data_IF_247997557440
#
_entry.id   IF_247997557440
#
_cell.length_a   1.000
_cell.length_b   1.000
_cell.length_c   1.000
_cell.angle_alpha   90.00
_cell.angle_beta   90.00
_cell.angle_gamma   90.00
#
_symmetry.space_group_name_H-M   'P 1'
#
loop_
_entity.id
_entity.type
_entity.pdbx_description
1 polymer ?
#
# COMPACT_ATOMS: atom_id res chain seq x y z
N UNK A 1 20.21 -12.79 -11.15
CA UNK A 1 19.96 -13.47 -9.54
C UNK A 1 18.58 -13.78 -9.40
N UNK A 2 17.99 -14.38 -8.80
CA UNK A 2 16.38 -15.12 -8.92
C UNK A 2 16.33 -14.34 -7.09
N UNK A 3 15.54 -13.36 -6.89
CA UNK A 3 15.06 -12.69 -5.66
C UNK A 3 13.89 -13.06 -5.46
N UNK A 4 13.57 -13.57 -3.92
CA UNK A 4 12.13 -13.64 -3.36
C UNK A 4 11.83 -12.41 -2.14
N UNK A 5 10.83 -11.83 -2.91
CA UNK A 5 10.14 -10.73 -1.64
C UNK A 5 9.71 -11.13 -1.09
N UNK A 6 9.49 -10.70 0.49
CA UNK A 6 8.67 -11.61 1.73
C UNK A 6 8.19 -10.61 1.94
N UNK A 7 6.59 -10.71 1.87
CA UNK A 7 5.80 -9.46 2.92
C UNK A 7 4.62 -10.14 3.22
N UNK A 8 4.71 -9.65 4.30
CA UNK A 8 2.97 -10.04 4.95
C UNK A 8 2.52 -8.10 5.74
N UNK A 9 1.12 -8.04 5.00
CA UNK A 9 0.66 -6.34 5.51
C UNK A 9 0.17 -6.21 6.75
N UNK A 10 -0.84 -5.41 6.67
CA UNK A 10 -1.13 -5.01 8.41
C UNK A 10 -2.76 -5.60 8.27
N UNK A 11 -3.37 -6.11 7.23
CA UNK A 11 -4.54 -7.31 7.53
C UNK A 11 -3.92 -8.16 8.28
N UNK A 12 -2.71 -8.82 8.76
CA UNK A 12 -2.38 -10.14 9.50
C UNK A 12 -3.14 -11.31 8.62
N UNK A 13 -3.15 -10.76 7.28
CA UNK A 13 -3.95 -12.44 6.46
C UNK A 13 -2.83 -13.66 6.22
N UNK A 14 -1.55 -12.98 6.14
CA UNK A 14 -0.40 -14.56 5.87
C UNK A 14 0.76 -13.66 5.36
N UNK A 15 1.02 -14.69 4.55
CA UNK A 15 2.53 -14.27 3.90
C UNK A 15 2.40 -14.36 2.32
N UNK A 16 2.96 -13.49 1.66
CA UNK A 16 3.11 -13.02 0.84
C UNK A 16 4.25 -13.21 0.02
N UNK A 17 4.73 -14.46 -0.63
CA UNK A 17 6.38 -14.52 -1.64
C UNK A 17 6.39 -14.50 -3.11
N UNK A 18 7.03 -13.11 -3.39
CA UNK A 18 7.05 -12.92 -4.75
C UNK A 18 8.70 -13.53 -5.25
N UNK A 19 8.41 -14.15 -6.40
CA UNK A 19 10.10 -14.51 -7.20
C UNK A 19 10.44 -13.32 -8.47
N UNK A 20 11.31 -12.86 -8.32
CA UNK A 20 11.30 -11.82 -9.18
C UNK A 20 12.94 -11.90 -9.51
N UNK A 21 13.46 -12.38 -11.01
CA UNK A 21 14.44 -12.44 -11.85
C UNK A 21 15.13 -11.21 -11.57
N UNK A 22 16.40 -10.81 -11.10
CA UNK A 22 16.91 -9.51 -11.68
C UNK A 22 17.80 -9.60 -12.43
N UNK A 23 17.90 -8.60 -13.55
CA UNK A 23 19.23 -8.48 -14.39
C UNK A 23 19.61 -7.23 -14.64
N UNK A 24 21.30 -7.60 -14.37
CA UNK A 24 21.92 -6.38 -14.28
C UNK A 24 22.68 -6.02 -15.65
N UNK A 25 22.07 -5.24 -16.61
CA UNK A 25 22.51 -5.06 -18.08
C UNK A 25 23.17 -4.13 -17.52
N UNK A 26 24.78 -4.09 -18.27
CA UNK A 26 25.92 -2.82 -18.23
C UNK A 26 25.26 -2.33 -19.58
N UNK A 27 24.87 -0.86 -18.91
CA UNK A 27 25.27 -0.15 -20.32
C UNK A 27 26.09 0.42 -20.73
N UNK A 28 26.08 0.59 -21.98
CA UNK A 28 27.20 0.88 -22.82
C UNK A 28 27.83 2.45 -22.61
N UNK A 29 26.89 2.82 -21.61
CA UNK A 29 27.47 4.57 -21.92
C UNK A 29 26.78 5.08 -20.37
N UNK A 30 27.63 5.18 -19.15
CA UNK A 30 27.29 6.17 -18.01
C UNK A 30 26.24 6.73 -18.52
N UNK A 31 24.98 6.70 -18.08
CA UNK A 31 23.56 7.72 -18.11
C UNK A 31 23.73 7.72 -16.44
N UNK A 32 23.37 8.87 -16.25
CA UNK A 32 23.27 9.62 -14.84
C UNK A 32 22.90 9.15 -13.57
N UNK A 33 22.23 7.37 -13.75
CA UNK A 33 21.01 6.77 -13.07
C UNK A 33 22.14 5.62 -12.51
N UNK A 34 22.16 5.86 -11.53
CA UNK A 34 22.75 4.22 -10.38
C UNK A 34 21.75 3.00 -11.03
N UNK A 35 20.80 2.94 -11.46
CA UNK A 35 19.88 2.49 -11.70
C UNK A 35 19.72 2.02 -13.37
N UNK A 36 20.54 2.66 -13.87
CA UNK A 36 20.40 2.24 -15.59
C UNK A 36 20.93 1.05 -15.76
N UNK A 37 20.02 0.26 -16.72
CA UNK A 37 20.12 -1.39 -16.53
C UNK A 37 19.75 -2.61 -15.56
N UNK A 38 18.99 -2.32 -14.78
CA UNK A 38 18.14 -2.79 -14.02
C UNK A 38 17.19 -3.11 -14.58
N UNK A 39 16.76 -4.68 -14.89
CA UNK A 39 15.28 -4.94 -15.41
C UNK A 39 15.19 -6.08 -14.41
N UNK A 40 13.65 -6.03 -14.29
CA UNK A 40 12.78 -7.00 -13.44
C UNK A 40 12.23 -8.03 -13.95
N UNK A 41 12.12 -9.20 -13.72
CA UNK A 41 11.45 -10.10 -14.78
C UNK A 41 10.03 -11.13 -13.40
N UNK A 42 8.88 -10.73 -13.28
CA UNK A 42 8.26 -11.48 -12.58
C UNK A 42 8.61 -12.79 -13.25
N UNK A 43 8.35 -14.07 -11.90
CA UNK A 43 8.62 -15.39 -11.94
C UNK A 43 7.01 -16.05 -11.60
N UNK A 44 6.67 -15.36 -10.42
CA UNK A 44 5.97 -16.35 -9.24
C UNK A 44 5.40 -15.23 -8.39
N UNK A 45 4.02 -15.83 -7.85
CA UNK A 45 3.35 -15.50 -6.24
C UNK A 45 3.12 -16.57 -6.04
N UNK A 46 3.25 -16.68 -4.66
CA UNK A 46 2.31 -17.55 -3.40
C UNK A 46 1.64 -16.62 -2.75
N UNK A 47 1.14 -17.42 -1.98
CA UNK A 47 -0.34 -16.50 -0.56
C UNK A 47 0.28 -17.87 0.23
N UNK A 48 0.55 -17.43 1.47
CA UNK A 48 0.44 -18.53 2.59
C UNK A 48 -0.43 -17.88 3.86
N UNK A 49 -1.84 -18.58 3.95
CA UNK A 49 -2.11 -18.07 5.11
C UNK A 49 -1.79 -17.97 6.44
N UNK A 50 -1.85 -17.04 7.37
CA UNK A 50 -1.12 -18.02 8.73
C UNK A 50 -2.04 -18.60 9.39
N UNK A 51 -1.82 -19.65 10.51
CA UNK A 51 -2.40 -20.44 11.39
C UNK A 51 -3.26 -19.10 12.04
N UNK A 52 -4.28 -19.73 12.45
CA UNK A 52 -5.32 -18.72 13.31
C UNK A 52 -4.64 -18.38 14.29
N UNK A 53 -4.06 -18.67 15.03
CA UNK A 53 -3.19 -18.93 16.59
C UNK A 53 -2.39 -17.42 16.01
N UNK A 54 -1.32 -17.54 15.22
CA UNK A 54 -0.48 -16.55 14.88
C UNK A 54 -0.96 -15.55 14.51
N UNK A 55 -1.66 -15.55 13.48
CA UNK A 55 -2.70 -14.21 13.12
C UNK A 55 -3.49 -13.58 14.19
N UNK A 56 -3.93 -14.64 15.01
CA UNK A 56 -4.54 -13.48 16.44
C UNK A 56 -3.30 -12.75 17.35
N UNK A 57 -2.17 -13.65 17.80
CA UNK A 57 -1.14 -13.24 18.13
C UNK A 57 -0.91 -11.37 17.49
N UNK A 58 -0.50 -11.58 16.22
CA UNK A 58 0.02 -10.96 15.42
C UNK A 58 -1.09 -9.51 15.50
N UNK A 59 -2.35 -9.54 15.49
CA UNK A 59 -3.09 -8.65 16.20
C UNK A 59 -3.13 -8.38 17.33
N UNK A 60 -3.00 -8.82 17.78
CA UNK A 60 -2.94 -9.02 19.38
C UNK A 60 -1.52 -7.97 19.86
N UNK A 61 -0.83 -7.75 19.50
CA UNK A 61 0.50 -7.24 19.23
C UNK A 61 0.38 -6.26 18.75
N UNK A 62 -0.15 -6.00 17.41
CA UNK A 62 -0.10 -4.49 16.71
C UNK A 62 -1.50 -4.00 17.48
N UNK A 63 -2.20 -4.05 17.91
CA UNK A 63 -3.18 -2.92 19.17
C UNK A 63 -2.66 -3.18 20.75
N UNK A 64 -1.38 -3.43 20.96
CA UNK A 64 -1.22 -3.92 22.57
C UNK A 64 -1.01 -2.02 23.01
N UNK A 65 -1.59 -2.18 23.70
CA UNK A 65 -0.81 -0.51 24.56
C UNK A 65 0.50 -1.11 25.24
N UNK A 66 0.02 -2.27 25.94
CA UNK A 66 1.52 -3.13 26.52
C UNK A 66 1.65 -4.54 26.33
N UNK A 67 2.63 -5.05 26.54
CA UNK A 67 2.77 -6.25 26.08
C UNK A 67 4.38 -6.64 26.71
N UNK A 68 3.92 -8.54 26.28
CA UNK A 68 5.13 -8.98 27.40
C UNK A 68 6.15 -9.06 25.98
N UNK A 69 7.66 -8.49 26.48
CA UNK A 69 8.72 -8.49 25.75
C UNK A 69 9.12 -9.95 25.56
N UNK A 70 9.00 -11.02 26.09
CA UNK A 70 8.75 -12.41 26.03
C UNK A 70 8.46 -12.69 24.69
N UNK A 71 6.81 -12.32 24.40
CA UNK A 71 5.90 -12.80 23.77
C UNK A 71 6.16 -12.27 22.03
N UNK A 72 7.07 -10.84 22.22
CA UNK A 72 7.26 -10.40 21.22
C UNK A 72 8.59 -11.01 20.46
N UNK A 73 9.17 -11.33 21.50
CA UNK A 73 10.90 -11.77 20.95
C UNK A 73 10.44 -13.16 19.92
N UNK A 74 9.48 -14.15 21.03
CA UNK A 74 8.92 -15.50 20.20
C UNK A 74 8.20 -15.14 19.16
N UNK A 75 7.60 -14.36 18.79
CA UNK A 75 6.72 -13.61 17.55
C UNK A 75 7.83 -13.43 16.66
N UNK A 76 9.18 -12.59 16.66
CA UNK A 76 9.72 -12.25 15.97
C UNK A 76 10.21 -13.61 15.45
N UNK A 77 11.13 -14.38 16.09
CA UNK A 77 11.50 -15.75 15.85
C UNK A 77 10.69 -16.62 14.96
N UNK A 78 9.39 -16.98 15.14
CA UNK A 78 8.17 -17.47 14.85
C UNK A 78 8.09 -17.44 13.50
N UNK A 79 7.92 -16.07 13.20
CA UNK A 79 7.28 -15.16 11.68
C UNK A 79 8.62 -15.74 10.93
N UNK A 80 9.45 -15.54 11.44
CA UNK A 80 11.10 -16.27 10.67
C UNK A 80 10.85 -17.45 9.98
N UNK A 81 10.56 -18.47 11.20
CA UNK A 81 10.28 -19.48 10.43
C UNK A 81 9.25 -20.10 9.23
N UNK A 82 8.29 -19.83 10.27
CA UNK A 82 7.17 -19.80 9.04
C UNK A 82 7.20 -18.77 7.34
N UNK A 83 8.32 -17.35 7.26
CA UNK A 83 8.64 -16.93 6.08
C UNK A 83 9.71 -17.92 5.18
N UNK A 84 10.45 -18.80 6.04
CA UNK A 84 11.68 -19.87 5.63
C UNK A 84 10.58 -20.91 5.04
N UNK A 85 10.02 -21.05 5.42
CA UNK A 85 9.11 -22.43 5.06
C UNK A 85 8.20 -22.23 4.05
N UNK A 86 7.67 -20.69 3.83
CA UNK A 86 6.90 -20.51 2.88
C UNK A 86 7.65 -20.27 1.53
N UNK A 87 8.81 -19.40 1.67
CA UNK A 87 10.21 -19.52 0.54
C UNK A 87 10.38 -20.89 0.02
N UNK A 88 10.93 -21.44 0.94
CA UNK A 88 11.76 -23.00 0.65
C UNK A 88 10.13 -23.91 -0.27
N UNK A 89 8.94 -23.67 0.13
CA UNK A 89 7.40 -24.31 -0.51
C UNK A 89 7.08 -23.24 -2.07
N UNK A 90 7.23 -22.07 -2.07
CA UNK A 90 7.86 -21.38 -3.01
C UNK A 90 8.58 -21.68 -3.82
N UNK A 91 9.90 -22.10 -3.65
CA UNK A 91 11.54 -23.03 -4.08
C UNK A 91 10.41 -24.06 -4.89
N UNK A 92 10.01 -24.75 -4.20
CA UNK A 92 9.40 -26.00 -4.93
C UNK A 92 8.47 -26.48 -5.43
N UNK A 93 7.44 -25.30 -5.23
CA UNK A 93 6.48 -25.04 -6.20
C UNK A 93 6.69 -24.88 -7.51
N UNK A 94 7.58 -23.85 -7.93
CA UNK A 94 7.80 -23.37 -9.32
C UNK A 94 9.02 -23.63 -9.69
N UNK A 95 9.60 -24.54 -9.11
CA UNK A 95 11.30 -24.80 -9.74
C UNK A 95 12.10 -24.11 -9.78
N UNK A 96 12.36 -23.63 -8.76
CA UNK A 96 12.71 -22.11 -8.61
C UNK A 96 14.06 -22.02 -7.37
N UNK A 97 15.42 -21.79 -7.88
CA UNK A 97 16.07 -21.22 -6.59
C UNK A 97 16.61 -19.78 -6.61
N UNK A 98 16.27 -19.79 -5.35
CA UNK A 98 16.90 -18.23 -4.72
C UNK A 98 18.17 -17.67 -4.52
N UNK A 99 18.43 -17.02 -4.70
CA UNK A 99 20.07 -15.96 -4.62
C UNK A 99 20.02 -15.14 -3.20
N UNK A 100 18.52 -14.79 -3.04
CA UNK A 100 18.63 -13.37 -2.12
C UNK A 100 17.22 -13.03 -2.17
N UNK A 101 16.83 -13.03 -0.47
CA UNK A 101 15.99 -12.76 0.34
C UNK A 101 15.93 -11.56 0.66
N UNK A 102 14.31 -10.54 0.08
CA UNK A 102 14.07 -9.24 0.61
C UNK A 102 13.05 -9.61 1.80
N UNK A 103 13.17 -9.23 2.80
CA UNK A 103 12.12 -9.70 3.84
C UNK A 103 11.74 -8.20 4.02
N UNK A 104 10.34 -7.56 4.20
CA UNK A 104 9.80 -6.48 4.97
C UNK A 104 9.41 -6.87 6.48
N UNK A 105 9.06 -8.14 6.66
CA UNK A 105 8.59 -8.71 7.87
C UNK A 105 7.06 -8.28 7.75
N UNK A 106 6.44 -8.62 9.35
CA UNK A 106 5.44 -8.28 9.95
C UNK A 106 5.17 -6.42 10.98
N UNK A 107 4.28 -5.48 10.14
CA UNK A 107 4.84 -4.47 11.15
C UNK A 107 4.04 -4.56 12.26
N UNK A 108 4.44 -4.48 13.03
CA UNK A 108 3.68 -4.27 14.35
C UNK A 108 3.61 -2.87 15.08
N UNK A 109 4.23 -1.74 14.50
CA UNK A 109 3.85 -0.48 15.10
C UNK A 109 4.97 0.26 13.87
N UNK A 110 4.33 1.42 14.18
CA UNK A 110 4.62 2.67 13.45
C UNK A 110 4.82 3.81 13.54
N UNK A 111 5.61 4.67 13.19
CA UNK A 111 5.14 5.90 13.67
C UNK A 111 6.28 6.79 12.98
N UNK A 112 5.83 7.71 11.56
CA UNK A 112 6.67 8.63 11.01
C UNK A 112 7.00 9.97 11.37
N UNK A 113 6.09 10.12 12.20
CA UNK A 113 6.34 11.51 12.75
C UNK A 113 7.17 11.30 13.89
N UNK A 114 7.72 12.37 14.59
CA UNK A 114 8.76 12.10 15.75
C UNK A 114 7.12 12.94 17.46
N UNK A 115 7.48 11.62 17.79
CA UNK A 115 6.95 11.92 18.89
C UNK A 115 7.87 12.45 20.57
N UNK A 116 7.34 13.00 21.50
CA UNK A 116 8.54 13.08 22.67
C UNK A 116 8.45 11.47 23.38
N UNK A 117 9.83 10.86 23.95
CA UNK A 117 9.68 10.01 24.48
C UNK A 117 11.09 10.40 25.42
N UNK A 118 10.49 10.10 27.02
CA UNK A 118 12.10 10.46 27.70
C UNK A 118 12.66 11.53 27.25
N UNK A 119 12.58 12.61 26.72
CA UNK A 119 12.64 14.03 26.66
C UNK A 119 13.25 14.21 25.41
N UNK A 120 13.36 12.79 24.54
CA UNK A 120 13.39 12.76 23.21
C UNK A 120 12.52 13.18 21.95
N UNK A 121 12.65 13.60 21.24
CA UNK A 121 11.94 13.16 19.51
C UNK A 121 12.29 12.09 18.88
N UNK A 122 11.59 11.27 18.88
CA UNK A 122 11.24 9.73 18.07
C UNK A 122 10.50 9.13 17.56
N UNK A 123 10.92 9.40 16.08
CA UNK A 123 9.90 8.32 14.85
C UNK A 123 10.49 7.09 15.15
N UNK A 124 9.56 6.14 15.46
CA UNK A 124 10.00 4.88 15.35
C UNK A 124 9.42 4.03 14.15
N UNK A 125 9.70 2.53 13.65
CA UNK A 125 9.37 1.88 12.97
C UNK A 125 9.53 0.48 13.72
N UNK A 126 8.73 -0.66 13.40
CA UNK A 126 8.83 -2.15 14.03
C UNK A 126 8.52 -2.50 13.17
N UNK A 127 9.44 -3.88 12.45
CA UNK A 127 9.14 -4.73 11.62
C UNK A 127 9.80 -6.07 12.26
N UNK A 128 8.60 -7.31 12.23
CA UNK A 128 9.43 -8.65 12.96
C UNK A 128 9.02 -9.54 11.70
N UNK A 129 10.26 -10.92 12.21
CA UNK A 129 10.47 -11.32 11.49
C UNK A 129 12.31 -11.74 11.48
N UNK A 130 12.43 -12.55 12.26
CA UNK A 130 14.10 -12.04 12.30
C UNK A 130 15.23 -12.72 10.61
N UNK A 131 15.95 -12.06 10.36
CA UNK A 131 16.39 -12.18 9.27
C UNK A 131 17.35 -13.13 9.45
N UNK A 132 18.21 -13.34 10.60
CA UNK A 132 19.16 -14.06 10.79
C UNK A 132 18.77 -15.63 11.00
N UNK A 133 17.40 -15.99 11.41
CA UNK A 133 16.77 -16.97 11.55
C UNK A 133 16.30 -17.56 9.94
N UNK A 134 15.58 -16.26 9.21
CA UNK A 134 15.59 -16.57 7.68
C UNK A 134 16.27 -16.76 6.86
N UNK A 135 17.81 -16.03 6.97
CA UNK A 135 19.07 -16.55 6.44
C UNK A 135 19.82 -17.92 6.46
N UNK A 136 19.45 -18.45 8.03
CA UNK A 136 20.15 -19.61 8.57
C UNK A 136 19.06 -20.72 7.58
N UNK A 137 17.80 -20.88 7.40
CA UNK A 137 16.63 -21.35 6.90
C UNK A 137 16.92 -22.10 5.66
N UNK A 138 17.43 -20.78 4.82
CA UNK A 138 17.30 -20.97 3.48
C UNK A 138 18.50 -21.20 2.69
N UNK A 139 19.61 -20.90 3.61
CA UNK A 139 20.27 -20.70 3.44
C UNK A 139 20.81 -19.74 2.38
N UNK A 140 20.31 -18.68 1.90
CA UNK A 140 20.70 -17.38 1.07
C UNK A 140 20.74 -16.00 1.87
N UNK A 141 21.45 -14.94 1.88
CA UNK A 141 21.66 -13.57 2.06
C UNK A 141 20.33 -13.08 2.36
N UNK A 142 20.02 -12.69 3.66
CA UNK A 142 18.59 -11.73 3.40
C UNK A 142 18.76 -10.19 3.66
N UNK A 143 17.96 -8.88 3.19
CA UNK A 143 18.03 -7.88 3.44
C UNK A 143 16.97 -7.36 4.17
N UNK A 144 16.91 -6.74 5.17
CA UNK A 144 15.64 -6.70 6.19
C UNK A 144 15.67 -5.15 6.37
N UNK A 145 14.94 -4.80 7.38
CA UNK A 145 14.74 -3.50 7.60
C UNK A 145 14.47 -1.94 7.05
N UNK A 146 14.00 -2.29 5.78
CA UNK A 146 14.06 -1.70 5.11
C UNK A 146 12.81 -0.26 5.26
N UNK A 147 12.21 -0.54 6.20
CA UNK A 147 11.79 1.14 6.79
C UNK A 147 12.39 2.09 7.91
N UNK A 148 13.17 0.86 8.76
CA UNK A 148 14.16 1.40 9.54
C UNK A 148 15.13 2.23 8.83
N UNK A 149 15.97 1.82 7.72
CA UNK A 149 17.06 2.25 7.09
C UNK A 149 16.69 3.28 5.97
N UNK A 150 15.20 3.70 5.36
CA UNK A 150 14.76 4.82 5.00
C UNK A 150 14.73 5.96 6.51
N UNK A 151 14.14 5.85 7.38
CA UNK A 151 14.02 6.51 8.79
C UNK A 151 15.52 7.21 8.64
N UNK A 152 16.19 6.26 8.83
CA UNK A 152 17.66 6.39 9.55
C UNK A 152 18.40 7.17 7.92
N UNK A 153 18.14 7.37 6.89
CA UNK A 153 18.31 8.15 5.67
C UNK A 153 17.42 9.67 5.84
N UNK A 154 16.60 9.97 6.65
CA UNK A 154 16.00 11.21 6.99
C UNK A 154 14.55 11.18 6.12
N UNK A 155 14.07 9.91 5.67
CA UNK A 155 12.40 8.80 5.34
C UNK A 155 11.70 8.74 6.80
N UNK A 156 10.32 8.72 5.83
CA UNK A 156 9.48 8.52 7.31
C UNK A 156 9.17 6.57 6.86
N UNK A 157 9.88 6.35 7.04
CA UNK A 157 9.66 4.57 6.33
C UNK A 157 8.30 4.18 5.92
N UNK A 158 7.76 4.81 5.08
CA UNK A 158 6.80 4.76 4.36
C UNK A 158 6.43 6.12 3.25
N UNK A 159 5.42 5.68 2.42
CA UNK A 159 5.55 4.64 1.91
C UNK A 159 7.03 4.04 1.03
N UNK A 160 7.35 3.12 0.49
CA UNK A 160 8.33 2.40 0.32
C UNK A 160 8.28 1.95 -1.53
N UNK A 161 7.09 1.69 -1.80
CA UNK A 161 6.45 1.43 -3.30
C UNK A 161 7.21 2.37 -4.34
N UNK A 162 7.29 3.40 -3.78
CA UNK A 162 7.38 4.76 -4.90
C UNK A 162 8.31 4.37 -5.61
N UNK A 163 9.20 4.16 -4.97
CA UNK A 163 10.89 3.54 -5.74
C UNK A 163 10.46 2.54 -6.96
N UNK A 164 9.67 1.21 -6.28
CA UNK A 164 10.00 0.38 -7.79
C UNK A 164 9.07 1.00 -8.58
N UNK A 165 7.40 1.46 -8.21
CA UNK A 165 6.87 2.50 -9.27
C UNK A 165 8.04 2.89 -10.02
N UNK A 166 8.55 4.11 -9.13
CA UNK A 166 10.04 4.86 -10.08
C UNK A 166 10.37 3.91 -11.06
N UNK A 167 11.31 2.64 -10.90
CA UNK A 167 11.93 2.05 -12.13
C UNK A 167 11.12 1.15 -12.69
N UNK A 168 9.62 0.86 -12.36
CA UNK A 168 8.89 -0.11 -13.53
C UNK A 168 8.00 1.00 -14.24
N UNK A 169 7.82 2.22 -13.86
CA UNK A 169 7.06 3.12 -15.04
C UNK A 169 7.50 4.32 -14.99
N UNK A 170 8.88 4.76 -14.83
CA UNK A 170 9.72 6.02 -15.45
C UNK A 170 9.69 5.79 -16.87
N UNK A 171 9.12 6.88 -17.69
CA UNK A 171 9.03 7.01 -19.00
C UNK A 171 10.29 7.81 -19.39
N UNK A 172 10.95 8.43 -20.86
CA UNK A 172 11.15 9.63 -21.39
C UNK A 172 10.24 10.39 -21.83
N UNK A 173 8.58 9.52 -22.66
CA UNK A 173 8.21 10.35 -23.54
C UNK A 173 6.96 10.30 -22.93
N UNK A 174 6.27 10.32 -21.48
CA UNK A 174 5.08 9.89 -21.15
C UNK A 174 4.97 10.17 -19.32
N UNK A 175 4.68 10.70 -19.00
CA UNK A 175 4.42 11.12 -17.57
C UNK A 175 3.23 10.04 -17.33
N UNK A 176 3.62 9.16 -16.00
CA UNK A 176 2.75 8.24 -15.20
C UNK A 176 2.48 8.84 -13.88
N UNK A 177 1.02 8.27 -13.59
CA UNK A 177 0.06 8.00 -12.40
C UNK A 177 0.30 6.61 -12.02
N UNK A 178 0.72 6.16 -11.45
CA UNK A 178 0.29 4.70 -10.70
C UNK A 178 -0.36 5.12 -9.18
N UNK A 179 -1.68 4.14 -9.05
CA UNK A 179 -2.57 4.28 -7.73
C UNK A 179 -2.51 3.42 -7.55
N UNK A 180 -2.84 3.04 -6.45
CA UNK A 180 -2.69 2.09 -5.62
C UNK A 180 -4.21 2.01 -4.75
N UNK A 181 -5.31 1.14 -4.68
CA UNK A 181 -6.14 1.31 -4.49
C UNK A 181 -6.31 -0.19 -3.60
N UNK A 182 -5.67 0.01 -2.54
CA UNK A 182 -5.92 -1.14 -0.81
C UNK A 182 -6.99 -0.72 0.11
N UNK A 183 -6.37 -1.01 1.05
CA UNK A 183 -7.49 -0.34 2.11
C UNK A 183 -7.35 1.32 2.11
N UNK A 184 -6.53 1.93 2.15
CA UNK A 184 -5.91 3.17 2.29
C UNK A 184 -5.30 3.33 0.65
N UNK A 185 -6.23 4.48 -0.27
CA UNK A 185 -5.51 4.89 -1.68
C UNK A 185 -4.32 5.78 -1.37
N UNK A 186 -3.02 5.42 -2.21
CA UNK A 186 -2.12 6.10 -2.52
C UNK A 186 -1.63 6.10 -3.72
N UNK A 187 -0.64 7.33 -4.17
CA UNK A 187 -0.54 7.27 -5.56
C UNK A 187 1.07 7.45 -5.47
N UNK A 188 1.59 7.14 -7.05
CA UNK A 188 2.94 8.12 -7.16
C UNK A 188 2.94 8.81 -8.57
N UNK A 189 3.42 9.66 -8.40
CA UNK A 189 3.69 10.04 -9.71
C UNK A 189 4.73 10.58 -10.25
N UNK A 190 4.88 9.76 -11.56
CA UNK A 190 6.49 9.97 -12.22
C UNK A 190 6.55 10.68 -13.48
N UNK A 191 6.61 12.47 -13.14
CA UNK A 191 6.93 12.35 -14.60
C UNK A 191 7.81 12.53 -15.64
N UNK A 192 7.25 12.44 -17.15
CA UNK A 192 8.07 12.08 -18.15
C UNK A 192 9.48 12.88 -17.97
N UNK A 193 10.87 11.85 -17.89
CA UNK A 193 11.92 11.98 -17.73
C UNK A 193 12.65 12.32 -16.89
N UNK A 194 11.77 12.29 -15.76
CA UNK A 194 11.91 12.12 -14.23
C UNK A 194 13.02 11.81 -13.58
N UNK A 195 13.68 12.75 -13.24
CA UNK A 195 14.88 11.62 -11.78
C UNK A 195 14.52 11.16 -10.81
N UNK A 196 14.73 10.40 -9.59
CA UNK A 196 13.79 9.92 -8.73
C UNK A 196 13.70 11.07 -7.65
N UNK A 197 14.19 11.80 -7.55
CA UNK A 197 13.65 13.23 -6.69
C UNK A 197 12.88 13.93 -7.55
N UNK A 198 12.28 14.10 -8.47
CA UNK A 198 11.03 14.80 -8.46
C UNK A 198 9.77 13.46 -8.37
N UNK A 199 9.55 12.37 -8.15
CA UNK A 199 8.78 11.93 -8.21
C UNK A 199 7.75 12.31 -7.05
N UNK A 200 6.71 12.17 -6.55
CA UNK A 200 5.59 12.47 -5.68
C UNK A 200 5.09 11.77 -5.47
N UNK A 201 4.73 10.85 -4.26
CA UNK A 201 4.28 9.89 -3.91
C UNK A 201 3.41 10.24 -2.23
N UNK A 202 2.38 9.64 -2.04
CA UNK A 202 1.36 10.35 -1.27
C UNK A 202 0.22 9.33 -0.99
N UNK A 203 -0.61 9.24 -0.17
CA UNK A 203 -1.78 9.06 0.49
C UNK A 203 -2.82 9.93 0.01
N UNK A 204 -3.90 9.44 -1.21
CA UNK A 204 -4.94 10.34 -1.35
C UNK A 204 -6.32 10.37 -0.56
N UNK A 205 -6.50 9.21 -0.30
CA UNK A 205 -7.78 8.96 1.35
C UNK A 205 -8.10 7.91 1.44
N UNK A 206 -9.26 7.43 1.38
CA UNK A 206 -9.63 6.12 2.00
C UNK A 206 -9.66 5.28 0.44
N UNK A 207 -9.24 3.91 0.82
CA UNK A 207 -9.59 2.84 -1.01
C UNK A 207 -10.90 2.43 0.21
N UNK A 208 -10.67 0.99 -0.14
CA UNK A 208 -12.00 -0.06 0.07
C UNK A 208 -11.72 -0.15 1.92
N UNK A 209 -11.19 0.46 2.40
CA UNK A 209 -11.60 0.30 4.35
C UNK A 209 -12.56 0.87 4.27
N UNK A 210 -13.06 2.37 4.03
CA UNK A 210 -14.24 2.64 4.12
C UNK A 210 -15.89 1.66 3.82
N UNK A 211 -15.52 1.79 2.44
CA UNK A 211 -16.39 0.60 1.46
C UNK A 211 -16.73 -0.85 1.86
N UNK A 212 -15.57 -1.63 2.46
CA UNK A 212 -15.59 -2.68 3.33
C UNK A 212 -16.46 -2.57 4.37
N UNK A 213 -16.04 -1.48 5.22
CA UNK A 213 -16.73 -1.25 6.71
C UNK A 213 -18.16 -1.17 6.55
N UNK A 214 -18.44 -0.12 5.65
CA UNK A 214 -19.88 -0.06 5.62
C UNK A 214 -20.46 -0.95 4.80
N UNK A 215 -19.67 -2.20 3.88
CA UNK A 215 -20.78 -3.23 3.26
C UNK A 215 -20.91 -4.25 4.25
N UNK A 216 -19.89 -4.76 5.52
CA UNK A 216 -19.94 -5.38 6.63
C UNK A 216 -21.35 -5.23 7.39
N UNK A 217 -21.16 -3.70 7.89
CA UNK A 217 -22.29 -3.36 8.58
C UNK A 217 -23.61 -3.30 8.23
N UNK A 218 -23.97 -3.04 6.87
CA UNK A 218 -25.14 -2.94 6.37
C UNK A 218 -25.68 -4.34 5.75
N UNK A 219 -24.59 -5.16 4.91
CA UNK A 219 -24.91 -6.25 3.83
C UNK A 219 -24.85 -7.37 4.88
N UNK A 220 -23.84 -7.49 6.23
CA UNK A 220 -22.92 -8.54 6.39
C UNK A 220 -22.08 -9.23 5.47
N UNK A 221 -21.49 -8.33 4.52
CA UNK A 221 -20.58 -9.24 3.41
C UNK A 221 -19.06 -8.14 4.00
N UNK A 222 -18.02 -9.06 3.73
CA UNK A 222 -16.66 -8.45 3.94
C UNK A 222 -16.13 -7.10 3.22
N UNK A 223 -16.87 -7.23 1.91
CA UNK A 223 -16.78 -6.22 0.93
C UNK A 223 -17.79 -6.32 -0.26
N UNK A 224 -17.70 -5.10 -1.18
CA UNK A 224 -18.31 -5.35 -2.19
C UNK A 224 -17.83 -5.78 -3.33
N UNK A 225 -18.46 -7.19 -3.27
CA UNK A 225 -17.84 -7.75 -4.50
C UNK A 225 -18.63 -7.13 -5.78
N UNK A 226 -17.26 -7.10 -7.27
CA UNK A 226 -17.48 -6.67 -8.43
C UNK A 226 -17.81 -4.54 -8.58
N UNK A 227 -18.43 -4.12 -7.27
CA UNK A 227 -19.19 -3.11 -7.30
C UNK A 227 -20.36 -3.02 -6.87
N UNK A 228 -21.42 -4.72 -6.91
CA UNK A 228 -22.66 -4.35 -7.03
C UNK A 228 -23.42 -4.20 -6.77
N UNK A 229 -23.08 -3.96 -5.10
CA UNK A 229 -24.29 -3.18 -3.94
C UNK A 229 -24.04 -1.50 -4.86
N UNK A 230 -22.79 -0.67 -4.66
CA UNK A 230 -22.77 0.58 -5.36
C UNK A 230 -23.11 0.69 -6.59
N UNK A 231 -23.27 0.06 -7.87
CA UNK A 231 -23.71 -0.03 -8.89
C UNK A 231 -25.54 0.37 -8.87
N UNK A 232 -26.09 -0.69 -7.86
CA UNK A 232 -27.68 -0.48 -7.57
C UNK A 232 -28.16 0.98 -6.47
N UNK A 233 -27.09 1.69 -6.08
CA UNK A 233 -27.76 2.67 -4.84
C UNK A 233 -27.05 4.07 -6.25
N UNK A 234 -27.27 5.30 -5.10
CA UNK A 234 -27.66 6.72 -6.01
C UNK A 234 -26.59 7.42 -4.85
N UNK A 235 -25.35 8.15 -5.89
CA UNK A 235 -24.67 8.93 -4.59
C UNK A 235 -25.13 10.38 -3.86
N UNK A 236 -24.72 10.19 -2.50
CA UNK A 236 -24.99 11.50 -1.56
C UNK A 236 -24.10 12.14 -2.17
N UNK A 237 -24.07 13.08 -3.31
CA UNK A 237 -23.16 14.03 -3.49
C UNK A 237 -22.73 14.90 -2.51
N UNK A 238 -23.72 15.68 -1.73
CA UNK A 238 -23.72 16.82 -0.32
C UNK A 238 -22.85 15.99 0.86
N UNK A 239 -22.89 14.60 1.05
CA UNK A 239 -22.34 13.77 2.10
C UNK A 239 -20.57 13.70 1.49
N UNK A 240 -20.45 13.50 0.24
CA UNK A 240 -19.09 12.90 -0.32
C UNK A 240 -18.64 14.85 -0.02
N UNK A 241 -19.06 15.98 -0.66
CA UNK A 241 -18.49 16.83 -0.83
C UNK A 241 -18.59 17.80 0.49
N UNK A 242 -18.95 17.68 1.53
CA UNK A 242 -18.87 17.78 2.46
C UNK A 242 -17.73 17.20 3.60
N UNK A 243 -17.60 15.36 3.41
CA UNK A 243 -16.46 15.07 4.06
C UNK A 243 -15.22 15.75 3.09
N UNK A 244 -14.88 15.70 1.89
CA UNK A 244 -13.68 16.09 1.17
C UNK A 244 -13.39 17.59 1.39
N UNK A 245 -13.92 18.01 2.39
CA UNK A 245 -13.38 19.52 3.07
C UNK A 245 -12.53 19.29 4.18
N UNK A 246 -12.72 18.05 5.21
CA UNK A 246 -12.23 18.01 6.01
C UNK A 246 -10.41 18.06 5.81
N UNK A 247 -9.77 18.70 6.93
CA UNK A 247 -8.20 18.64 6.64
C UNK A 247 -7.42 17.56 5.96
N UNK A 248 -7.50 16.51 6.28
CA UNK A 248 -6.64 15.44 5.42
C UNK A 248 -6.95 15.96 4.12
N UNK A 249 -7.45 16.00 3.50
CA UNK A 249 -8.01 16.47 1.94
C UNK A 249 -7.44 17.60 1.94
N UNK A 250 -7.30 18.37 2.22
CA UNK A 250 -6.49 19.57 2.22
C UNK A 250 -5.27 19.87 1.74
N UNK A 251 -4.50 18.86 3.23
CA UNK A 251 -3.22 18.82 3.76
C UNK A 251 -2.26 18.77 2.40
N UNK A 252 -1.20 19.44 2.35
CA UNK A 252 -0.58 19.23 1.03
C UNK A 252 0.37 18.05 1.56
N UNK A 253 1.14 17.37 0.09
CA UNK A 253 2.04 16.42 0.65
C UNK A 253 2.94 16.67 0.85
N UNK A 254 3.84 16.37 1.28
CA UNK A 254 3.62 14.20 1.93
C UNK A 254 2.77 14.39 2.90
N UNK A 255 1.89 13.45 3.21
CA UNK A 255 0.45 12.81 3.60
C UNK A 255 0.66 11.23 3.65
N UNK A 256 0.04 10.81 4.85
CA UNK A 256 0.04 9.29 4.48
C UNK A 256 -1.17 9.18 5.68
N UNK A 257 -2.05 8.41 5.81
CA UNK A 257 -3.17 8.15 6.61
C UNK A 257 -3.12 6.44 6.40
N UNK A 258 -3.54 5.79 7.64
CA UNK A 258 -4.10 4.74 8.81
C UNK A 258 -5.82 4.86 8.83
N UNK A 259 -5.39 3.58 9.63
CA UNK A 259 -6.79 3.83 10.16
C UNK A 259 -7.23 4.24 11.65
N UNK A 260 -6.33 5.41 12.05
CA UNK A 260 -6.78 6.65 12.88
C UNK A 260 -7.29 7.58 11.56
N UNK A 261 -7.01 7.52 10.38
CA UNK A 261 -7.91 8.59 9.79
C UNK A 261 -9.22 8.54 9.19
N UNK A 262 -9.15 6.92 8.81
CA UNK A 262 -9.90 6.12 7.77
C UNK A 262 -10.61 5.14 8.30
N UNK A 263 -10.61 4.93 9.88
CA UNK A 263 -11.21 3.95 11.01
C UNK A 263 -11.89 3.81 11.21
N UNK A 264 -12.34 3.21 12.55
CA UNK A 264 -14.13 2.78 12.65
C UNK A 264 -14.55 4.17 13.16
N UNK A 265 -13.67 5.15 13.86
CA UNK A 265 -14.77 6.54 13.95
C UNK A 265 -14.87 6.97 13.07
N UNK A 266 -14.33 7.34 12.21
CA UNK A 266 -14.38 8.10 10.70
C UNK A 266 -15.85 7.16 9.93
N UNK A 267 -15.97 5.84 9.89
CA UNK A 267 -17.21 4.82 9.33
C UNK A 267 -18.13 5.61 9.69
N UNK A 268 -18.08 5.69 11.41
CA UNK A 268 -19.30 5.76 12.37
C UNK A 268 -20.07 7.19 11.96
N UNK A 269 -18.81 8.37 11.82
CA UNK A 269 -19.22 9.64 11.38
C UNK A 269 -19.93 9.62 9.96
N UNK A 270 -19.21 8.66 9.02
CA UNK A 270 -19.91 9.06 7.36
C UNK A 270 -21.50 8.28 7.73
N UNK A 271 -21.41 6.93 8.21
CA UNK A 271 -22.70 6.68 8.33
C UNK A 271 -23.67 7.71 8.95
N UNK A 272 -23.40 8.25 9.95
CA UNK A 272 -24.37 9.21 10.28
C UNK A 272 -24.55 10.34 9.56
N UNK A 273 -23.83 10.82 8.48
CA UNK A 273 -23.98 11.86 7.44
C UNK A 273 -25.06 11.02 6.72
N UNK A 274 -24.69 10.20 6.40
CA UNK A 274 -25.88 9.31 5.44
C UNK A 274 -27.36 9.40 5.56
N UNK A 275 -27.19 9.26 7.29
CA UNK A 275 -28.86 9.42 7.82
C UNK A 275 -29.29 8.08 7.20
N UNK A 276 -30.35 7.97 7.27
CA UNK A 276 -31.56 7.36 6.64
C UNK A 276 -31.74 6.61 5.34
N UNK A 277 -30.62 7.40 4.47
CA UNK A 277 -30.28 7.01 2.78
C UNK A 277 -30.60 5.18 2.85
N UNK A 278 -30.94 4.54 1.67
CA UNK A 278 -30.91 3.33 1.07
C UNK A 278 -29.85 2.78 1.73
N UNK A 279 -29.55 1.87 1.46
CA UNK A 279 -28.14 0.64 2.41
C UNK A 279 -26.95 0.49 1.05
N UNK A 280 -27.94 0.90 -0.27
CA UNK A 280 -26.53 0.83 -1.34
C UNK A 280 -26.54 1.84 -1.72
N UNK A 281 -27.15 3.26 -1.00
CA UNK A 281 -26.47 4.56 -1.89
C UNK A 281 -25.55 4.91 -0.79
N UNK A 282 -25.79 4.59 0.32
CA UNK A 282 -24.60 4.60 1.38
C UNK A 282 -23.40 3.70 0.85
N UNK A 283 -23.52 2.65 0.27
CA UNK A 283 -22.11 2.12 -0.33
C UNK A 283 -21.62 2.79 -1.44
N UNK A 284 -22.65 3.19 -2.19
CA UNK A 284 -22.05 4.16 -3.34
C UNK A 284 -21.56 5.27 -3.25
N UNK A 285 -22.08 5.92 -1.94
CA UNK A 285 -21.31 7.08 -1.56
C UNK A 285 -20.32 6.83 -1.20
N UNK A 286 -19.80 5.44 -0.12
CA UNK A 286 -18.30 5.22 0.01
C UNK A 286 -17.53 5.03 -1.23
N UNK A 287 -17.71 4.73 -2.00
CA UNK A 287 -17.32 4.06 -3.32
C UNK A 287 -16.76 5.51 -4.47
N UNK A 288 -17.89 6.22 -4.46
CA UNK A 288 -17.62 7.72 -5.03
C UNK A 288 -16.51 8.92 -4.01
N UNK A 289 -16.41 8.60 -2.47
CA UNK A 289 -15.85 9.56 -2.00
C UNK A 289 -14.42 8.61 -2.19
N UNK A 290 -14.21 7.22 -2.32
CA UNK A 290 -12.74 6.80 -2.90
C UNK A 290 -12.15 7.76 -4.22
N UNK A 291 -13.58 7.27 -5.02
CA UNK A 291 -12.89 8.05 -6.74
C UNK A 291 -12.68 9.67 -6.60
N UNK A 292 -13.49 10.33 -5.98
CA UNK A 292 -13.54 11.47 -5.92
C UNK A 292 -11.99 12.02 -4.98
N UNK A 293 -11.43 11.39 -3.95
CA UNK A 293 -10.90 11.73 -3.53
C UNK A 293 -9.53 11.57 -3.97
N UNK A 294 -9.43 10.56 -4.73
CA UNK A 294 -7.91 10.20 -5.77
C UNK A 294 -7.97 11.37 -6.55
N UNK A 295 -9.07 11.84 -7.16
CA UNK A 295 -9.03 12.83 -8.49
C UNK A 295 -8.59 14.03 -7.97
N UNK A 296 -9.09 14.58 -6.71
CA UNK A 296 -9.24 15.85 -6.35
C UNK A 296 -7.90 16.02 -5.78
N UNK A 297 -7.22 15.01 -5.03
CA UNK A 297 -5.91 15.00 -4.95
C UNK A 297 -5.16 15.34 -6.38
N UNK A 298 -5.43 14.56 -7.66
CA UNK A 298 -4.43 14.65 -8.65
C UNK A 298 -4.68 16.15 -9.24
N UNK A 299 -5.73 16.92 -9.45
CA UNK A 299 -6.44 17.82 -9.61
C UNK A 299 -5.08 18.99 -8.94
N UNK A 300 -4.84 18.74 -7.11
CA UNK A 300 -5.20 20.07 -6.59
C UNK A 300 -3.10 19.60 -6.48
N UNK A 301 -2.41 18.50 -6.20
CA UNK A 301 -1.45 18.80 -6.36
C UNK A 301 -0.59 18.14 -7.12
N UNK A 302 -0.74 17.33 -8.40
CA UNK A 302 0.31 16.37 -9.39
C UNK A 302 -0.41 17.24 -10.30
N UNK A 303 -1.66 17.53 -11.06
CA UNK A 303 -1.26 18.33 -12.55
C UNK A 303 -1.49 19.84 -12.10
N UNK A 304 -1.40 20.28 -13.30
CA UNK A 304 -1.45 21.49 -13.33
C UNK A 304 0.02 22.40 -13.23
N UNK A 305 1.47 22.08 -13.03
CA UNK A 305 2.32 22.55 -12.33
C UNK A 305 3.36 22.42 -13.55
N UNK A 306 3.34 22.82 -14.60
CA UNK A 306 3.74 22.47 -16.17
C UNK A 306 4.35 20.86 -16.37
N UNK A 307 3.53 19.80 -15.45
CA UNK A 307 4.35 18.17 -15.81
C UNK A 307 2.55 17.74 -16.54
N UNK A 308 3.01 17.02 -17.54
CA UNK A 308 2.25 15.96 -18.15
C UNK A 308 1.92 15.20 -17.87
N UNK A 309 0.89 14.66 -17.62
CA UNK A 309 1.14 13.03 -17.46
C UNK A 309 -0.01 12.37 -18.29
N UNK A 310 0.32 11.58 -19.18
CA UNK A 310 -0.53 10.51 -20.35
C UNK A 310 -1.02 9.20 -19.82
N UNK A 311 -0.79 8.46 -19.05
CA UNK A 311 -1.15 7.10 -18.27
C UNK A 311 -1.32 7.40 -16.82
N UNK A 312 -2.24 6.56 -16.96
CA UNK A 312 -3.04 6.52 -15.34
C UNK A 312 -3.15 4.71 -15.18
N UNK A 313 -2.24 4.46 -13.98
CA UNK A 313 -2.25 2.70 -14.13
C UNK A 313 -2.57 2.59 -12.73
N UNK A 314 -3.54 1.34 -12.18
CA UNK A 314 -4.42 0.91 -11.33
C UNK A 314 -4.33 0.10 -10.93
N UNK A 315 -3.74 -0.23 -9.86
CA UNK A 315 -3.38 -1.35 -8.69
C UNK A 315 -3.66 -1.58 -7.69
N UNK A 316 -4.14 -2.75 -7.00
CA UNK A 316 -4.44 -2.63 -5.70
C UNK A 316 -5.58 -3.32 -5.88
N UNK A 317 -6.63 -3.99 -4.47
CA UNK A 317 -8.24 -4.82 -4.53
C UNK A 317 -8.90 -3.82 -5.14
N UNK A 318 -8.92 -2.57 -5.19
CA UNK A 318 -9.59 -1.62 -5.67
C UNK A 318 -10.18 -1.54 -7.22
N UNK A 319 -9.13 -2.01 -8.01
CA UNK A 319 -8.79 -2.50 -9.72
C UNK A 319 -9.56 -3.38 -9.72
N UNK A 320 -10.12 -4.64 -8.43
CA UNK A 320 -10.59 -5.49 -9.46
C UNK A 320 -12.83 -5.40 -9.26
N UNK A 321 -12.50 -3.81 -8.89
CA UNK A 321 -14.29 -3.00 -8.50
C UNK A 321 -14.88 -2.10 -9.80
N UNK A 322 -15.08 -2.67 -11.06
CA UNK A 322 -15.55 -2.29 -11.70
C UNK A 322 -16.40 -0.83 -11.86
N UNK A 323 -17.47 -0.81 -10.34
CA UNK A 323 -18.08 0.64 -10.22
C UNK A 323 -17.49 1.55 -9.65
N UNK A 324 -16.10 1.58 -9.02
CA UNK A 324 -15.05 2.68 -8.08
C UNK A 324 -14.07 2.47 -9.47
N UNK A 325 -13.82 2.00 -10.60
CA UNK A 325 -12.84 1.93 -11.48
C UNK A 325 -13.91 3.31 -12.83
N UNK A 326 -15.39 3.07 -13.12
CA UNK A 326 -16.05 3.97 -13.55
C UNK A 326 -16.06 5.00 -13.12
N UNK A 327 -16.43 4.75 -11.56
CA UNK A 327 -16.49 6.35 -11.17
C UNK A 327 -15.67 7.35 -11.28
N UNK A 328 -14.09 6.36 -11.15
CA UNK A 328 -12.74 7.05 -11.01
C UNK A 328 -12.52 7.76 -12.33
N UNK A 329 -12.63 7.06 -13.67
CA UNK A 329 -12.45 7.14 -15.16
C UNK A 329 -13.41 8.40 -15.44
N UNK A 330 -14.78 8.57 -14.88
CA UNK A 330 -15.60 9.64 -15.07
C UNK A 330 -14.89 11.10 -14.13
N UNK A 331 -14.31 10.50 -12.75
CA UNK A 331 -13.28 12.22 -12.70
C UNK A 331 -12.33 12.95 -13.16
N UNK A 332 -11.50 11.35 -14.06
CA UNK A 332 -10.56 11.81 -14.24
C UNK A 332 -10.21 12.21 -15.86
N UNK A 333 -11.98 11.49 -16.32
CA UNK A 333 -12.22 12.62 -18.17
C UNK A 333 -11.76 14.25 -18.45
N UNK A 334 -11.38 14.83 -17.50
CA UNK A 334 -11.10 16.19 -17.79
C UNK A 334 -9.72 16.04 -17.86
N UNK A 335 -9.18 15.50 -17.09
CA UNK A 335 -7.53 15.52 -16.99
C UNK A 335 -6.87 14.60 -18.48
N UNK A 336 -7.68 14.28 -19.18
CA UNK A 336 -7.27 13.16 -20.36
C UNK A 336 -6.34 12.29 -20.38
N UNK A 337 -6.18 11.64 -19.32
CA UNK A 337 -5.38 10.54 -19.45
C UNK A 337 -5.82 8.63 -19.64
N UNK A 338 -4.98 8.20 -20.11
CA UNK A 338 -5.22 7.06 -20.42
C UNK A 338 -5.51 6.03 -19.52
N UNK A 339 -6.27 5.28 -18.69
CA UNK A 339 -6.38 4.70 -17.50
C UNK A 339 -6.10 3.45 -17.83
N UNK A 340 -5.27 2.45 -17.12
CA UNK A 340 -5.10 1.19 -17.73
C UNK A 340 -4.95 0.21 -16.12
#
# INVERSE_FOLDING_TARGET
>A
MTVAGIMSGTSADGINVALVRVVWTRATRPRTSTFAGLTFKFIAHAEYPYPKEVRRAVLEAMNATQTSVAQLARLNFLLAELYAEAVLTTQRRFHQKVSLIGCHGQTLYHQGEPALFLGHKVAVTWQTGEGSVLAARVDVPVVSDFRPADMAAGGKGAPLVPFLDYLLYRSDRTGRIVQNIGGIANLTAIPAKASAGEVIAFDTGPGNMVIDAVTERLFKRPYDRDGLIAASGAVLDSVVSEILRAPFFLRKPPKTAGREEFGREFVQQFMKRCGRAPKQDIVATATSLTARSIANALRRFVVGRGKTFGEYVVSGGGANNPTMLAMLANELRPLKMKVR
#
